data_IF_241757236243
#
_entry.id   IF_241757236243
#
_cell.length_a   1.000
_cell.length_b   1.000
_cell.length_c   1.000
_cell.angle_alpha   90.00
_cell.angle_beta   90.00
_cell.angle_gamma   90.00
#
_symmetry.space_group_name_H-M   'P 1'
#
loop_
_entity.id
_entity.type
_entity.pdbx_description
1 polymer ?
#
# COMPACT_ATOMS: atom_id res chain seq x y z
N UNK A 1 -25.04 -26.62 8.44
CA UNK A 1 -23.55 -25.80 8.58
C UNK A 1 -23.01 -25.06 7.07
N UNK A 2 -23.43 -24.02 6.76
CA UNK A 2 -23.21 -23.54 5.58
C UNK A 2 -21.55 -22.98 5.71
N UNK A 3 -20.76 -23.54 4.84
CA UNK A 3 -19.47 -22.98 4.72
C UNK A 3 -19.48 -22.00 3.89
N UNK A 4 -18.90 -20.98 4.37
CA UNK A 4 -18.98 -19.41 4.32
C UNK A 4 -17.55 -19.44 3.36
N UNK A 5 -18.22 -19.40 1.78
CA UNK A 5 -17.34 -19.08 0.73
C UNK A 5 -16.25 -18.33 1.09
N UNK A 6 -15.15 -19.01 1.60
CA UNK A 6 -13.43 -18.14 1.21
C UNK A 6 -13.64 -16.78 0.16
N UNK A 7 -13.51 -15.59 0.59
CA UNK A 7 -13.73 -14.74 -0.42
C UNK A 7 -12.11 -14.72 -1.40
N UNK A 8 -12.03 -14.93 -2.17
CA UNK A 8 -11.09 -15.15 -3.21
C UNK A 8 -9.72 -14.63 -2.69
N UNK A 9 -8.96 -15.51 -2.34
CA UNK A 9 -7.67 -15.16 -1.64
C UNK A 9 -6.82 -14.01 -2.65
N UNK A 10 -6.64 -12.89 -2.41
CA UNK A 10 -5.70 -11.73 -3.20
C UNK A 10 -4.54 -12.25 -3.42
N UNK A 11 -3.76 -12.19 -4.60
CA UNK A 11 -2.37 -12.93 -5.10
C UNK A 11 -1.34 -12.49 -4.18
N UNK A 12 -0.28 -12.64 -3.84
CA UNK A 12 0.83 -12.46 -2.98
C UNK A 12 1.59 -11.26 -3.90
N UNK A 13 2.52 -10.70 -3.77
CA UNK A 13 3.51 -10.36 -4.58
C UNK A 13 4.76 -10.91 -4.16
N UNK A 14 5.25 -11.49 -5.54
CA UNK A 14 6.19 -12.26 -5.72
C UNK A 14 7.81 -11.98 -5.80
N UNK A 15 7.83 -10.22 -6.23
CA UNK A 15 9.08 -8.97 -6.81
C UNK A 15 8.13 -7.85 -6.18
N UNK A 16 9.18 -7.06 -5.55
CA UNK A 16 8.88 -5.69 -5.20
C UNK A 16 9.69 -4.71 -5.40
N UNK A 17 10.34 -3.85 -5.74
CA UNK A 17 11.09 -3.33 -6.34
C UNK A 17 10.50 -1.94 -5.52
N UNK A 18 11.97 -1.41 -5.34
CA UNK A 18 11.83 0.41 -5.52
C UNK A 18 12.57 0.99 -6.15
N UNK A 19 11.89 1.62 -7.16
CA UNK A 19 12.91 2.29 -9.08
C UNK A 19 12.46 3.65 -8.43
N UNK A 20 13.77 4.30 -9.00
CA UNK A 20 13.41 6.35 -8.75
C UNK A 20 12.14 6.64 -9.34
N UNK A 21 11.36 6.15 -9.89
CA UNK A 21 9.96 6.63 -9.98
C UNK A 21 8.55 6.08 -9.20
N UNK A 22 8.71 5.06 -8.50
CA UNK A 22 8.35 5.01 -7.39
C UNK A 22 8.62 3.03 -6.73
N UNK A 23 6.91 2.48 -6.59
CA UNK A 23 7.29 0.73 -6.12
C UNK A 23 6.89 -0.03 -6.99
N UNK A 24 7.56 -0.77 -7.74
CA UNK A 24 6.83 -1.71 -8.23
C UNK A 24 6.92 -2.81 -7.81
N UNK A 25 5.69 -3.61 -7.82
CA UNK A 25 4.65 -4.85 -7.85
C UNK A 25 5.12 -5.87 -8.96
N UNK A 26 5.21 -7.18 -8.90
CA UNK A 26 4.58 -8.21 -9.47
C UNK A 26 3.79 -9.25 -8.40
N UNK A 27 3.12 -9.07 -8.92
CA UNK A 27 1.78 -10.27 -8.40
C UNK A 27 1.70 -11.69 -8.97
N UNK A 28 1.47 -12.69 -7.88
CA UNK A 28 1.24 -14.29 -8.04
C UNK A 28 0.37 -14.45 -9.57
N UNK A 29 -0.52 -13.49 -9.87
CA UNK A 29 -1.21 -13.69 -10.84
C UNK A 29 -0.68 -13.04 -12.11
N UNK A 30 0.31 -12.53 -11.75
CA UNK A 30 1.55 -12.40 -13.33
C UNK A 30 1.26 -10.44 -13.29
N UNK A 31 0.08 -10.19 -12.34
CA UNK A 31 -0.06 -8.59 -12.89
C UNK A 31 1.07 -7.86 -12.06
N UNK A 32 1.20 -6.92 -12.77
CA UNK A 32 2.27 -5.43 -12.74
C UNK A 32 1.63 -4.56 -12.08
N UNK A 33 1.88 -3.67 -10.99
CA UNK A 33 1.60 -2.14 -10.73
C UNK A 33 2.54 -1.46 -10.22
N UNK A 34 2.45 -0.68 -10.40
CA UNK A 34 3.17 1.29 -10.20
C UNK A 34 2.52 1.83 -9.18
N UNK A 35 2.98 1.99 -8.18
CA UNK A 35 2.90 3.07 -7.53
C UNK A 35 4.00 4.23 -7.11
N UNK A 36 3.55 5.47 -7.38
CA UNK A 36 4.35 7.02 -7.30
C UNK A 36 4.35 6.94 -5.61
N UNK A 37 5.48 7.17 -5.25
CA UNK A 37 6.05 7.81 -3.56
C UNK A 37 5.21 8.22 -3.24
N UNK A 38 4.61 9.38 -3.62
CA UNK A 38 3.71 10.41 -2.64
C UNK A 38 2.21 10.27 -2.65
N UNK A 39 1.33 9.28 -3.50
CA UNK A 39 0.28 8.61 -3.71
C UNK A 39 0.26 7.62 -2.79
N UNK A 40 1.36 7.15 -2.94
CA UNK A 40 1.20 5.53 -2.00
C UNK A 40 1.29 6.04 -0.31
N UNK A 41 2.36 7.14 -0.25
CA UNK A 41 2.29 7.30 0.78
C UNK A 41 0.90 8.41 1.60
N UNK A 42 0.94 9.27 0.43
CA UNK A 42 -0.32 10.09 0.88
C UNK A 42 -1.76 9.13 1.66
N UNK A 43 -1.73 7.88 0.95
CA UNK A 43 -2.35 6.73 0.96
C UNK A 43 -2.68 5.89 2.05
N UNK A 44 -1.50 6.30 3.06
CA UNK A 44 -1.10 5.22 4.26
C UNK A 44 -2.43 5.05 4.85
N UNK A 45 -2.77 3.80 5.49
CA UNK A 45 -3.70 3.18 6.46
C UNK A 45 -3.68 3.65 7.53
N UNK A 46 -2.21 3.51 8.32
CA UNK A 46 -2.21 4.35 9.97
C UNK A 46 -2.79 4.90 10.49
N UNK A 47 -2.91 4.63 11.89
CA UNK A 47 -3.70 5.63 12.87
C UNK A 47 -3.17 7.01 12.37
N UNK A 48 -2.47 7.26 11.91
CA UNK A 48 -1.96 9.06 12.20
C UNK A 48 -2.52 9.34 11.26
N UNK A 49 -2.59 8.82 9.69
CA UNK A 49 -3.20 8.79 8.41
C UNK A 49 -4.76 9.26 8.79
N UNK A 50 -5.32 8.17 9.34
CA UNK A 50 -6.91 7.79 9.13
C UNK A 50 -6.93 7.60 10.72
N UNK A 51 -8.09 8.54 11.42
CA UNK A 51 -8.53 8.21 12.33
C UNK A 51 -9.39 7.32 13.14
N UNK A 52 -8.81 6.57 14.22
CA UNK A 52 -9.97 5.38 14.59
C UNK A 52 -11.03 5.91 15.36
N UNK A 53 -11.99 5.20 14.54
CA UNK A 53 -13.34 5.20 15.31
C UNK A 53 -14.07 5.65 14.02
N UNK A 54 -13.80 6.66 13.64
CA UNK A 54 -14.25 7.74 12.69
C UNK A 54 -13.80 6.95 11.26
N UNK A 55 -13.00 6.33 11.28
CA UNK A 55 -12.37 6.19 9.55
C UNK A 55 -12.05 6.89 8.72
N UNK A 56 -12.10 8.54 9.54
CA UNK A 56 -12.02 9.83 8.34
C UNK A 56 -10.41 9.76 8.53
N UNK A 57 -9.99 9.82 6.74
CA UNK A 57 -8.74 10.09 6.53
C UNK A 57 -8.61 11.76 7.15
N UNK A 58 -7.19 12.16 7.58
CA UNK A 58 -6.76 13.56 7.63
C UNK A 58 -5.37 13.84 7.17
N UNK A 59 -4.90 12.98 6.24
CA UNK A 59 -3.29 12.96 5.59
C UNK A 59 -4.08 12.64 4.32
N UNK A 60 -3.71 13.34 3.08
CA UNK A 60 -3.84 13.11 1.93
C UNK A 60 -3.10 13.42 1.34
N UNK A 61 -2.10 12.98 0.05
CA UNK A 61 -1.23 13.11 -1.02
C UNK A 61 -0.84 14.56 -1.19
N UNK A 62 -1.50 15.78 -1.12
CA UNK A 62 -1.06 17.41 -0.95
C UNK A 62 -0.38 17.34 0.03
N UNK A 63 -0.43 16.95 1.18
CA UNK A 63 -0.04 16.88 2.84
C UNK A 63 2.01 16.17 2.61
N UNK A 64 1.52 15.66 1.45
CA UNK A 64 2.93 14.97 1.70
C UNK A 64 4.01 15.45 1.08
N UNK A 65 5.17 15.48 1.28
CA UNK A 65 6.66 15.79 0.89
C UNK A 65 6.62 15.68 -0.75
N UNK A 66 6.79 16.38 -1.71
CA UNK A 66 7.20 16.06 -3.07
C UNK A 66 8.10 14.82 -3.43
N UNK A 67 9.08 15.17 -2.46
CA UNK A 67 10.31 14.52 -2.62
C UNK A 67 10.29 13.55 -1.23
N UNK A 68 9.34 12.66 -1.20
CA UNK A 68 9.18 11.11 -0.24
C UNK A 68 9.38 10.26 -1.07
N UNK A 69 10.35 9.37 -0.45
CA UNK A 69 10.49 8.36 -0.84
C UNK A 69 10.18 6.96 -0.05
N UNK A 70 10.16 5.72 -0.32
CA UNK A 70 10.03 4.44 0.23
C UNK A 70 11.58 4.35 0.18
N UNK A 71 12.56 4.02 1.49
CA UNK A 71 13.98 4.06 2.21
C UNK A 71 13.59 2.49 2.08
N UNK A 72 13.09 1.73 2.35
CA UNK A 72 12.86 -0.18 2.58
C UNK A 72 11.54 -0.33 3.10
N UNK A 73 11.27 -1.47 2.28
CA UNK A 73 10.49 -2.16 2.69
C UNK A 73 10.48 -3.45 3.01
N UNK A 74 9.18 -4.15 3.91
CA UNK A 74 9.22 -5.68 4.82
C UNK A 74 8.02 -5.87 4.32
N UNK A 75 7.62 -7.45 4.14
CA UNK A 75 6.54 -8.55 4.25
C UNK A 75 6.21 -8.47 5.52
N UNK A 76 4.84 -8.40 5.70
CA UNK A 76 4.09 -8.65 7.03
C UNK A 76 3.30 -9.37 6.80
N UNK A 77 3.23 -10.82 7.20
CA UNK A 77 2.97 -12.10 6.86
C UNK A 77 2.55 -12.38 5.67
N UNK A 78 1.51 -12.84 5.61
CA UNK A 78 1.31 -13.50 3.70
C UNK A 78 0.15 -12.28 3.34
N UNK A 79 -0.32 -10.64 3.82
CA UNK A 79 -1.65 -10.32 3.29
C UNK A 79 -1.37 -9.07 3.02
N UNK A 80 0.31 -8.47 4.06
CA UNK A 80 0.65 -7.16 3.50
C UNK A 80 1.86 -6.77 3.17
N UNK A 81 2.20 -5.46 3.10
CA UNK A 81 3.73 -4.82 3.35
C UNK A 81 3.81 -3.84 4.45
N UNK A 82 4.81 -3.56 4.53
CA UNK A 82 5.02 -2.02 5.37
C UNK A 82 6.05 -1.51 4.79
N UNK A 83 6.00 -0.29 4.71
CA UNK A 83 7.17 0.57 3.87
C UNK A 83 7.98 1.62 5.04
N UNK A 84 9.10 1.97 5.48
CA UNK A 84 10.22 2.85 5.32
C UNK A 84 10.05 4.35 4.52
N UNK A 85 9.57 5.00 5.25
CA UNK A 85 9.51 6.49 4.09
C UNK A 85 10.52 7.70 4.77
N UNK A 86 11.07 7.85 3.83
CA UNK A 86 12.06 9.52 4.44
C UNK A 86 11.58 10.20 4.86
N UNK A 87 10.54 10.45 4.54
CA UNK A 87 9.49 11.43 6.22
C UNK A 87 9.30 11.36 7.22
N UNK A 88 10.23 9.86 7.92
CA UNK A 88 9.89 9.50 9.12
C UNK A 88 8.80 8.41 9.04
N UNK A 89 8.19 8.16 8.84
CA UNK A 89 6.80 7.43 8.51
C UNK A 89 7.00 6.05 8.22
N UNK A 90 6.52 5.34 9.38
CA UNK A 90 6.91 3.18 8.82
C UNK A 90 5.59 2.42 9.69
N UNK A 91 4.48 3.28 10.35
CA UNK A 91 3.80 2.18 10.88
C UNK A 91 2.62 1.97 9.58
N UNK A 92 2.92 2.33 8.16
CA UNK A 92 1.66 1.92 8.02
C UNK A 92 1.82 0.32 7.28
N UNK A 93 0.92 -0.30 7.42
CA UNK A 93 0.27 -1.86 7.09
C UNK A 93 -0.35 -1.49 5.68
N UNK A 94 0.17 -2.11 4.64
CA UNK A 94 -0.64 -1.73 3.10
C UNK A 94 -0.96 -3.25 2.70
N UNK A 95 -1.83 -3.84 3.16
CA UNK A 95 -2.92 -4.71 3.02
C UNK A 95 -2.42 -5.45 1.12
N UNK A 96 -2.71 -6.38 0.58
CA UNK A 96 -2.60 -6.23 -0.22
C UNK A 96 -3.82 -6.17 -1.42
N UNK A 97 -5.29 -6.61 -0.28
CA UNK A 97 -6.28 -6.07 -0.99
C UNK A 97 -6.58 -4.66 -1.16
N UNK A 98 -5.73 -3.94 -0.20
CA UNK A 98 -5.55 -2.48 -0.52
C UNK A 98 -4.69 -1.63 -1.40
N UNK A 99 -3.41 -2.43 -1.63
CA UNK A 99 -2.87 -2.20 -2.58
C UNK A 99 -3.44 -2.35 -4.27
N UNK A 100 -4.27 -3.44 -4.28
CA UNK A 100 -4.94 -3.77 -5.96
C UNK A 100 -5.86 -2.80 -5.44
N UNK A 101 -6.42 -2.02 -4.34
CA UNK A 101 -7.79 -1.24 -5.19
C UNK A 101 -6.85 -0.17 -5.31
N UNK A 102 -6.15 0.36 -4.86
CA UNK A 102 -5.21 1.76 -5.21
C UNK A 102 -4.89 1.46 -6.61
N UNK A 103 -4.51 0.35 -6.80
CA UNK A 103 -3.82 0.15 -8.02
C UNK A 103 -5.16 0.24 -9.31
N UNK A 104 -6.10 -0.20 -8.80
CA UNK A 104 -7.46 0.00 -9.77
C UNK A 104 -7.58 1.96 -10.13
N UNK A 105 -7.60 1.91 -8.63
CA UNK A 105 -7.73 3.87 -8.80
C UNK A 105 -6.57 5.04 -9.70
N UNK A 106 -5.30 3.90 -9.50
CA UNK A 106 -4.63 4.99 -10.58
C UNK A 106 -4.33 4.47 -11.95
N UNK A 107 -5.29 3.93 -12.59
CA UNK A 107 -5.53 3.00 -13.77
C UNK A 107 -7.03 3.66 -14.48
N UNK A 108 -8.32 4.50 -13.46
CA UNK A 108 -8.84 4.95 -13.79
C UNK A 108 -9.02 6.54 -14.40
#
# INVERSE_FOLDING_TARGET
MTVRQNPERVPGITLLRLEPDGIHAVWEDGHGSHYPYRFLRGNCPCAMCVLEGTNQRVVFEKDVPEDVIALDWMQVGRYAVQFLWSDAHETGIFTFQYLRHLDGELRG
#
